data_IF_413126080301
#
_entry.id   IF_413126080301
#
_cell.length_a   1.000
_cell.length_b   1.000
_cell.length_c   1.000
_cell.angle_alpha   90.00
_cell.angle_beta   90.00
_cell.angle_gamma   90.00
#
_symmetry.space_group_name_H-M   'P 1'
#
loop_
_entity.id
_entity.type
_entity.pdbx_description
1 polymer ?
#
# COMPACT_ATOMS: atom_id res chain seq x y z
N UNK A 1 -17.45 3.25 -7.68
CA UNK A 1 -15.79 3.25 -6.59
C UNK A 1 -15.06 3.93 -6.89
N UNK A 2 -14.09 3.79 -8.50
CA UNK A 2 -13.11 4.96 -8.68
C UNK A 2 -13.61 6.62 -8.46
N UNK A 3 -14.75 6.70 -8.87
CA UNK A 3 -15.45 7.90 -8.45
C UNK A 3 -15.66 8.62 -7.01
N UNK A 4 -15.83 7.25 -5.89
CA UNK A 4 -16.10 7.38 -4.79
C UNK A 4 -14.65 7.56 -3.82
N UNK A 5 -13.55 7.22 -4.54
CA UNK A 5 -11.97 6.94 -3.84
C UNK A 5 -11.62 8.24 -4.26
N UNK A 6 -11.35 8.26 -5.55
CA UNK A 6 -10.56 9.78 -6.26
C UNK A 6 -10.66 10.95 -5.36
N UNK A 7 -11.64 11.60 -4.77
CA UNK A 7 -11.44 12.32 -3.92
C UNK A 7 -10.81 12.57 -2.17
N UNK A 8 -10.77 10.98 -1.95
CA UNK A 8 -10.26 10.79 -0.36
C UNK A 8 -8.47 11.01 -1.10
N UNK A 9 -8.10 10.19 -2.51
CA UNK A 9 -6.87 10.18 -2.91
C UNK A 9 -6.08 11.60 -3.13
N UNK A 10 -7.34 12.37 -3.77
CA UNK A 10 -7.06 13.69 -4.20
C UNK A 10 -6.59 14.70 -2.85
N UNK A 11 -7.53 14.47 -2.19
CA UNK A 11 -6.98 15.40 -0.68
C UNK A 11 -5.64 14.58 -0.07
N UNK A 12 -5.67 13.59 -0.20
CA UNK A 12 -4.03 12.55 0.43
C UNK A 12 -2.68 13.19 -0.71
N UNK A 13 -3.08 13.58 -1.71
CA UNK A 13 -2.53 14.11 -3.24
C UNK A 13 -1.54 15.44 -2.19
N UNK A 14 -2.80 16.31 -2.34
CA UNK A 14 -2.61 17.62 -1.92
C UNK A 14 -2.14 17.68 -0.70
N UNK A 15 -2.73 17.25 0.30
CA UNK A 15 -2.01 17.60 1.80
C UNK A 15 -0.58 17.01 2.07
N UNK A 16 0.14 15.90 0.64
CA UNK A 16 1.52 15.48 0.98
C UNK A 16 2.44 16.18 -0.35
N UNK A 17 1.62 16.71 -1.00
CA UNK A 17 2.14 17.75 -2.41
C UNK A 17 2.83 16.44 -3.23
N UNK A 18 1.79 15.67 -3.46
CA UNK A 18 1.79 14.34 -4.61
C UNK A 18 0.92 14.65 -5.73
N UNK A 19 1.29 13.89 -6.92
CA UNK A 19 0.12 14.48 -7.84
C UNK A 19 -0.40 12.99 -8.13
N UNK A 20 -1.76 12.80 -8.12
CA UNK A 20 -2.43 11.99 -8.08
C UNK A 20 -2.81 11.59 -9.88
N UNK A 21 -2.12 10.59 -10.29
CA UNK A 21 -2.76 10.20 -11.83
C UNK A 21 -3.20 8.61 -11.79
N UNK A 22 -4.56 9.16 -12.57
CA UNK A 22 -5.49 8.33 -12.67
C UNK A 22 -6.08 8.06 -13.92
N UNK A 23 -7.67 7.57 -14.46
CA UNK A 23 -7.86 7.42 -15.47
C UNK A 23 -7.84 8.52 -16.42
N UNK A 24 -7.55 9.32 -17.57
CA UNK A 24 -7.65 10.41 -18.55
C UNK A 24 -6.65 10.96 -19.16
N UNK A 25 -6.48 11.34 -20.21
CA UNK A 25 -4.93 11.68 -20.69
C UNK A 25 -3.86 12.37 -20.02
N UNK A 26 -2.98 11.99 -19.82
CA UNK A 26 -1.68 12.91 -19.13
C UNK A 26 -0.55 13.42 -20.49
N UNK A 27 0.02 14.09 -20.64
CA UNK A 27 0.87 14.64 -21.48
C UNK A 27 1.76 13.53 -21.11
N UNK A 28 2.82 13.41 -19.93
CA UNK A 28 4.03 12.27 -19.28
C UNK A 28 3.71 10.96 -20.04
N UNK A 29 2.53 10.82 -20.64
CA UNK A 29 1.47 9.07 -20.55
C UNK A 29 1.25 9.27 -22.48
N UNK A 30 2.08 10.13 -23.24
CA UNK A 30 1.81 10.58 -24.60
C UNK A 30 0.28 10.87 -25.28
N UNK A 31 -0.26 11.44 -23.82
CA UNK A 31 -2.01 11.64 -23.81
C UNK A 31 -2.55 10.07 -23.45
N UNK A 32 -1.90 9.31 -23.35
CA UNK A 32 -2.84 8.02 -23.41
C UNK A 32 -3.92 7.61 -22.15
N UNK A 33 -5.10 7.58 -22.26
CA UNK A 33 -5.53 7.63 -20.87
C UNK A 33 -5.08 6.59 -19.78
N UNK A 34 -4.94 5.18 -20.07
CA UNK A 34 -4.86 4.02 -18.91
C UNK A 34 -3.39 4.31 -17.83
N UNK A 35 -3.40 4.38 -17.14
CA UNK A 35 -1.90 4.69 -15.58
C UNK A 35 -1.19 3.33 -15.91
N UNK A 36 -0.45 3.26 -17.08
CA UNK A 36 0.64 2.22 -17.33
C UNK A 36 1.58 2.47 -16.23
N UNK A 37 1.58 1.22 -15.82
CA UNK A 37 3.60 1.01 -15.32
C UNK A 37 4.25 -0.17 -15.21
N UNK A 38 5.34 -0.36 -16.01
CA UNK A 38 5.78 -1.21 -16.54
C UNK A 38 6.92 -2.10 -14.68
N UNK A 39 7.04 -3.27 -15.14
CA UNK A 39 7.69 -3.66 -13.81
C UNK A 39 9.03 -4.25 -14.54
N UNK A 40 9.98 -4.72 -13.73
CA UNK A 40 11.59 -5.34 -14.07
C UNK A 40 11.38 -5.90 -14.76
N UNK A 41 10.53 -7.07 -15.63
CA UNK A 41 10.99 -8.23 -16.73
C UNK A 41 10.02 -7.13 -17.76
N UNK A 42 9.59 -5.55 -18.17
CA UNK A 42 9.14 -5.28 -19.12
C UNK A 42 7.87 -5.25 -19.43
N UNK A 43 6.83 -6.36 -17.81
CA UNK A 43 5.29 -6.67 -18.23
C UNK A 43 5.09 -5.05 -17.56
N UNK A 44 3.97 -4.91 -17.96
CA UNK A 44 2.87 -3.52 -18.32
C UNK A 44 1.60 -3.87 -17.36
N UNK A 45 1.09 -3.52 -16.37
CA UNK A 45 0.11 -3.02 -15.73
C UNK A 45 -0.63 -2.25 -15.79
N UNK A 46 -1.79 -2.06 -16.03
CA UNK A 46 -2.92 -0.87 -15.54
C UNK A 46 -3.64 -0.59 -14.52
N UNK A 47 -3.24 0.33 -13.71
CA UNK A 47 -3.76 0.54 -12.57
C UNK A 47 -4.71 1.75 -12.83
N UNK A 48 -5.59 1.72 -11.21
CA UNK A 48 -6.76 3.03 -11.17
C UNK A 48 -5.98 4.21 -10.90
N UNK A 49 -4.97 3.58 -9.78
CA UNK A 49 -4.68 5.08 -9.15
C UNK A 49 -3.12 4.85 -8.84
N UNK A 50 -2.30 6.03 -9.67
CA UNK A 50 -0.59 6.13 -8.49
C UNK A 50 -0.66 7.50 -8.23
N UNK A 51 0.21 7.44 -7.08
CA UNK A 51 0.43 8.94 -6.16
C UNK A 51 1.69 8.58 -6.52
N UNK A 52 2.41 10.25 -6.95
CA UNK A 52 3.73 10.27 -7.58
C UNK A 52 4.47 11.48 -7.00
N UNK A 53 5.76 11.06 -6.14
CA UNK A 53 6.62 12.39 -5.43
C UNK A 53 6.54 12.82 -6.87
N UNK A 54 7.12 14.32 -7.16
CA UNK A 54 7.58 15.20 -7.89
C UNK A 54 7.10 14.77 -9.25
N UNK A 55 5.74 13.95 -9.82
CA UNK A 55 4.79 13.98 -10.66
C UNK A 55 4.65 14.76 -11.09
N UNK A 56 3.47 15.48 -12.08
CA UNK A 56 3.12 16.53 -12.45
C UNK A 56 2.57 16.28 -14.19
N UNK A 57 1.35 16.63 -14.72
CA UNK A 57 1.23 16.78 -16.02
C UNK A 57 1.89 16.34 -16.92
N UNK A 58 3.59 16.87 -16.85
CA UNK A 58 4.18 16.84 -18.46
C UNK A 58 4.88 15.54 -17.91
N UNK A 59 5.38 15.54 -16.83
CA UNK A 59 6.22 14.37 -16.30
C UNK A 59 5.99 13.54 -15.08
N UNK A 60 6.60 12.03 -15.46
CA UNK A 60 6.36 11.10 -14.58
C UNK A 60 7.44 11.30 -12.93
N UNK A 61 6.75 11.44 -11.90
CA UNK A 61 7.36 11.54 -10.61
C UNK A 61 7.34 9.80 -10.14
N UNK A 62 8.19 9.46 -9.20
CA UNK A 62 8.47 8.25 -8.35
C UNK A 62 7.31 8.04 -7.75
N UNK A 63 6.87 6.88 -7.97
CA UNK A 63 5.40 6.37 -7.27
C UNK A 63 5.70 6.12 -5.85
N UNK A 64 4.71 6.77 -5.36
CA UNK A 64 4.58 6.44 -3.70
C UNK A 64 3.64 5.24 -3.17
N UNK A 65 2.55 5.29 -4.20
CA UNK A 65 1.36 4.70 -3.99
C UNK A 65 0.85 4.10 -5.23
N UNK A 66 0.93 2.75 -5.14
CA UNK A 66 -0.28 1.84 -6.01
C UNK A 66 -1.71 1.38 -6.03
N UNK A 67 -2.34 1.94 -6.49
CA UNK A 67 -3.99 1.63 -6.28
C UNK A 67 -4.86 0.83 -6.79
N UNK A 68 -5.56 -0.27 -6.95
CA UNK A 68 -6.23 -1.52 -7.72
C UNK A 68 -7.91 -1.08 -6.97
N UNK A 69 -8.94 -1.26 -8.15
CA UNK A 69 -10.18 -1.38 -7.11
C UNK A 69 -10.55 -2.14 -8.37
N UNK A 70 -12.05 -3.06 -7.53
CA UNK A 70 -12.81 -4.25 -7.73
C UNK A 70 -14.14 -4.05 -7.50
N UNK A 71 -15.17 -4.34 -8.21
CA UNK A 71 -16.13 -5.09 -7.68
C UNK A 71 -16.21 -6.08 -7.67
N UNK A 72 -16.96 -6.57 -7.18
CA UNK A 72 -17.80 -8.19 -6.90
C UNK A 72 -18.94 -8.52 -6.56
N UNK A 73 -19.62 -9.28 -7.94
CA UNK A 73 -21.04 -9.66 -7.17
C UNK A 73 -21.17 -10.68 -6.70
N UNK A 74 -20.30 -11.98 -6.74
CA UNK A 74 -20.31 -13.39 -5.92
C UNK A 74 -19.11 -13.31 -5.72
N UNK A 75 -18.95 -14.34 -4.43
CA UNK A 75 -17.87 -14.79 -3.76
C UNK A 75 -16.76 -15.76 -4.46
N UNK A 76 -17.65 -16.73 -5.70
CA UNK A 76 -16.88 -17.41 -6.63
C UNK A 76 -15.27 -17.48 -7.45
N UNK A 77 -15.18 -16.23 -7.18
CA UNK A 77 -13.80 -16.12 -7.92
C UNK A 77 -13.22 -14.65 -7.25
N UNK A 78 -13.52 -14.37 -6.05
CA UNK A 78 -13.19 -13.38 -5.33
C UNK A 78 -11.52 -14.10 -4.66
N UNK A 79 -11.07 -15.14 -3.92
CA UNK A 79 -9.75 -15.30 -4.22
C UNK A 79 -9.32 -15.06 -5.83
N UNK A 80 -9.29 -15.72 -6.42
CA UNK A 80 -8.98 -15.37 -8.23
C UNK A 80 -8.67 -13.84 -8.44
N UNK A 81 -9.49 -12.94 -7.79
CA UNK A 81 -9.33 -11.51 -7.90
C UNK A 81 -8.32 -10.70 -7.46
N UNK A 82 -8.77 -11.68 -5.66
CA UNK A 82 -7.79 -11.04 -5.17
C UNK A 82 -5.87 -10.84 -5.41
N UNK A 83 -6.22 -12.59 -6.30
CA UNK A 83 -4.59 -12.75 -6.73
C UNK A 83 -4.21 -11.99 -8.06
N UNK A 84 -5.02 -11.39 -8.99
CA UNK A 84 -5.35 -10.77 -10.13
C UNK A 84 -4.58 -9.40 -9.73
N UNK A 85 -4.93 -8.67 -8.17
CA UNK A 85 -4.95 -7.28 -7.64
C UNK A 85 -3.27 -7.65 -6.84
N UNK A 86 -2.91 -8.48 -6.59
CA UNK A 86 -1.73 -8.78 -5.93
C UNK A 86 -0.64 -8.94 -7.17
N UNK A 87 -0.58 -9.75 -7.89
CA UNK A 87 -0.17 -9.89 -9.35
C UNK A 87 0.24 -8.55 -10.00
N UNK A 88 -0.73 -7.47 -10.11
CA UNK A 88 -0.72 -6.47 -10.65
C UNK A 88 0.20 -5.53 -9.70
N UNK A 89 0.14 -5.52 -8.59
CA UNK A 89 0.96 -4.82 -7.86
C UNK A 89 2.41 -4.80 -7.06
N UNK A 90 2.40 -6.23 -6.99
CA UNK A 90 3.68 -6.78 -6.32
C UNK A 90 5.00 -6.80 -7.07
N UNK A 91 4.71 -6.84 -8.60
CA UNK A 91 5.82 -6.62 -9.30
C UNK A 91 6.49 -5.05 -9.33
N UNK A 92 5.78 -4.45 -9.19
CA UNK A 92 6.18 -2.83 -9.47
C UNK A 92 6.47 -2.25 -7.91
N UNK A 93 6.12 -2.94 -6.60
CA UNK A 93 6.87 -3.02 -5.61
C UNK A 93 8.35 -3.13 -5.26
N UNK A 94 8.38 -4.29 -6.61
CA UNK A 94 9.98 -4.72 -6.26
C UNK A 94 10.86 -3.65 -7.21
N UNK A 95 9.86 -3.58 -8.47
CA UNK A 95 10.86 -2.50 -9.14
C UNK A 95 11.13 -0.90 -8.36
N UNK A 96 10.13 -0.70 -7.91
CA UNK A 96 10.05 0.36 -6.92
C UNK A 96 10.34 0.34 -5.72
N UNK A 97 11.03 -0.62 -5.40
CA UNK A 97 11.60 -0.51 -3.90
C UNK A 97 12.54 0.14 -3.45
N UNK A 98 12.96 1.17 -3.64
CA UNK A 98 13.74 2.30 -2.75
C UNK A 98 12.54 3.19 -2.67
N UNK A 99 11.55 3.68 -3.43
CA UNK A 99 10.62 4.42 -2.66
C UNK A 99 9.38 3.48 -2.04
N UNK A 100 9.48 2.52 -2.07
CA UNK A 100 8.76 1.36 -1.39
C UNK A 100 6.81 1.86 -0.86
N UNK A 101 6.68 1.75 -2.46
CA UNK A 101 5.33 2.56 -2.68
C UNK A 101 4.02 1.96 -1.56
N UNK A 102 2.95 2.78 -1.38
CA UNK A 102 2.12 1.84 -0.71
C UNK A 102 1.37 0.81 -1.98
N UNK A 103 1.03 -0.35 -1.49
CA UNK A 103 0.25 -0.91 -2.22
C UNK A 103 -1.72 -0.91 -1.47
N UNK A 104 -2.25 -0.28 -2.14
CA UNK A 104 -3.44 -0.45 -1.93
C UNK A 104 -4.45 -1.10 -2.73
N UNK A 105 -5.71 -1.82 -2.19
CA UNK A 105 -7.02 -2.11 -3.23
C UNK A 105 -8.55 -1.70 -2.03
N UNK A 106 -9.22 -1.14 -3.58
CA UNK A 106 -10.21 -0.41 -3.17
C UNK A 106 -11.44 -1.75 -3.32
N UNK A 107 -11.69 -2.57 -2.75
CA UNK A 107 -13.05 -3.71 -3.19
C UNK A 107 -14.33 -3.10 -3.07
N UNK A 108 -15.07 -4.26 -3.75
CA UNK A 108 -16.42 -4.12 -3.40
C UNK A 108 -17.49 -5.09 -3.54
N UNK A 109 -18.40 -4.93 -3.11
CA UNK A 109 -19.37 -5.81 -2.95
C UNK A 109 -19.10 -7.40 -2.25
N UNK A 110 -19.07 -8.77 -2.84
CA UNK A 110 -18.94 -9.67 -2.16
C UNK A 110 -17.83 -10.35 -2.11
N UNK A 111 -16.63 -10.15 -0.94
CA UNK A 111 -15.52 -10.80 -1.06
C UNK A 111 -15.52 -11.79 0.22
N UNK A 112 -14.43 -12.97 0.02
CA UNK A 112 -14.50 -13.62 0.73
C UNK A 112 -13.42 -13.11 2.11
N UNK A 113 -13.17 -13.89 3.23
CA UNK A 113 -12.26 -13.37 4.09
C UNK A 113 -10.93 -14.00 3.59
N UNK A 114 -11.18 -15.04 2.57
CA UNK A 114 -10.04 -15.93 2.58
C UNK A 114 -9.56 -14.52 1.26
N UNK A 115 -10.07 -13.96 0.88
CA UNK A 115 -9.53 -13.22 -0.54
C UNK A 115 -8.96 -11.91 0.25
N UNK A 116 -9.33 -11.35 0.93
CA UNK A 116 -9.04 -9.98 1.37
C UNK A 116 -8.09 -10.68 2.39
N UNK A 117 -7.87 -11.84 3.08
CA UNK A 117 -6.77 -11.99 3.81
C UNK A 117 -5.34 -12.18 3.17
N UNK A 118 -5.89 -12.79 1.94
CA UNK A 118 -4.58 -13.10 1.05
C UNK A 118 -4.22 -11.48 0.32
N UNK A 119 -5.01 -10.86 0.19
CA UNK A 119 -4.26 -9.40 -0.30
C UNK A 119 -3.70 -8.69 0.84
N UNK A 120 -4.38 -8.95 1.92
CA UNK A 120 -3.30 -8.49 3.37
C UNK A 120 -2.00 -8.72 3.60
N UNK A 121 -2.02 -10.31 3.52
CA UNK A 121 -1.27 -11.21 4.12
C UNK A 121 0.20 -10.85 2.57
N UNK A 122 -0.10 -10.37 1.77
CA UNK A 122 1.34 -10.06 0.35
C UNK A 122 1.51 -7.93 0.66
N UNK A 123 0.74 -7.76 1.86
CA UNK A 123 1.11 -6.34 2.27
C UNK A 123 0.12 -4.91 1.59
N UNK A 124 -0.71 -5.71 0.84
CA UNK A 124 -1.83 -4.50 0.48
C UNK A 124 -2.91 -4.27 1.21
N UNK A 125 -3.07 -3.20 1.24
CA UNK A 125 -4.01 -2.54 2.54
C UNK A 125 -5.18 -2.52 1.38
N UNK A 126 -6.58 -2.87 2.39
CA UNK A 126 -8.03 -3.42 1.50
C UNK A 126 -8.55 -2.37 2.16
N UNK A 127 -8.79 -0.98 1.29
CA UNK A 127 -10.51 -0.65 2.03
C UNK A 127 -11.29 -1.54 1.13
N UNK A 128 -12.38 -2.37 2.14
CA UNK A 128 -13.49 -3.39 1.67
C UNK A 128 -14.81 -2.16 1.77
N UNK A 129 -15.88 -2.08 0.74
CA UNK A 129 -17.37 -1.72 0.59
C UNK A 129 -18.12 -2.97 0.71
N UNK A 130 -18.92 -3.20 1.81
CA UNK A 130 -20.31 -4.86 1.85
C UNK A 130 -21.17 -4.00 0.11
N UNK A 131 -21.03 -4.78 -0.09
CA UNK A 131 -22.39 -5.40 -1.11
C UNK A 131 -23.66 -4.42 -0.56
N UNK A 132 -23.99 -4.37 0.52
CA UNK A 132 -25.46 -3.96 1.26
C UNK A 132 -25.28 -2.54 1.42
N UNK A 133 -24.18 -1.70 1.40
CA UNK A 133 -23.89 -0.65 1.42
C UNK A 133 -23.90 0.11 0.11
N UNK A 134 -23.54 -0.69 -1.29
CA UNK A 134 -23.43 -0.13 -2.52
C UNK A 134 -25.27 -0.39 -2.96
N UNK A 135 -26.05 -1.13 -2.99
CA UNK A 135 -27.20 -1.46 -3.34
C UNK A 135 -28.11 -0.47 -2.16
N UNK A 136 -27.87 0.13 -1.20
CA UNK A 136 -28.28 0.95 -0.36
C UNK A 136 -28.11 2.54 -1.22
N UNK A 137 -26.97 2.72 -1.16
CA UNK A 137 -26.93 3.98 -1.75
C UNK A 137 -27.04 4.45 -3.10
N UNK A 138 -27.32 3.32 -3.82
CA UNK A 138 -28.02 2.85 -5.69
C UNK A 138 -29.69 3.22 -5.24
N UNK A 139 -30.32 2.36 -4.41
CA UNK A 139 -31.43 2.02 -4.02
C UNK A 139 -32.20 4.15 -4.33
N UNK A 140 -31.38 4.76 -2.86
CA UNK A 140 -31.58 6.37 -3.07
C UNK A 140 -31.67 7.11 -4.26
N UNK A 141 -31.11 6.54 -5.43
CA UNK A 141 -31.35 7.49 -6.70
C UNK A 141 -32.58 6.70 -7.67
N UNK A 142 -32.97 5.96 -6.84
CA UNK A 142 -34.19 4.97 -7.82
C UNK A 142 -33.24 3.52 -8.37
N UNK A 143 -32.17 3.24 -8.38
CA UNK A 143 -31.42 2.64 -9.21
C UNK A 143 -31.46 0.73 -7.83
N UNK A 144 -32.11 -0.23 -8.71
CA UNK A 144 -31.73 -1.47 -7.90
C UNK A 144 -30.61 -2.26 -8.44
N UNK A 145 -29.32 -1.90 -7.68
CA UNK A 145 -28.04 -2.20 -7.38
C UNK A 145 -28.35 -4.34 -7.03
N UNK A 146 -29.17 -4.56 -6.70
CA UNK A 146 -29.68 -6.02 -6.36
C UNK A 146 -30.10 -6.81 -7.05
N UNK A 147 -29.36 -7.13 -8.23
CA UNK A 147 -29.51 -8.48 -9.18
C UNK A 147 -28.41 -9.30 -9.06
N UNK A 148 -29.26 -10.55 -9.78
CA UNK A 148 -28.61 -11.91 -9.52
C UNK A 148 -28.72 -12.99 -10.90
N UNK A 149 -28.35 -14.27 -10.90
CA UNK A 149 -28.23 -14.42 -12.09
C UNK A 149 -29.56 -15.10 -12.53
N UNK A 150 -30.75 -14.78 -12.17
CA UNK A 150 -32.13 -14.82 -12.37
C UNK A 150 -32.74 -13.67 -13.27
N UNK A 151 -32.11 -12.21 -12.22
CA UNK A 151 -32.47 -11.21 -12.81
C UNK A 151 -32.69 -11.37 -14.67
N UNK A 152 -33.51 -10.28 -14.59
CA UNK A 152 -34.02 -10.93 -16.30
C UNK A 152 -33.20 -9.19 -17.12
N UNK A 153 -32.67 -10.13 -18.51
CA UNK A 153 -32.53 -8.47 -19.63
C UNK A 153 -33.16 -7.44 -19.05
N UNK A 154 -34.33 -7.43 -19.15
CA UNK A 154 -35.18 -6.25 -19.53
C UNK A 154 -34.90 -5.24 -18.24
N UNK A 155 -35.13 -6.20 -16.75
CA UNK A 155 -35.31 -5.24 -15.63
C UNK A 155 -33.26 -4.64 -15.52
N UNK A 156 -32.18 -5.70 -15.67
CA UNK A 156 -31.34 -4.89 -15.92
C UNK A 156 -30.85 -3.69 -17.02
N UNK A 157 -31.71 -3.54 -17.79
CA UNK A 157 -31.88 -2.99 -19.11
C UNK A 157 -32.35 -1.36 -18.37
N UNK A 158 -33.42 -1.70 -17.95
CA UNK A 158 -34.19 -0.67 -16.92
C UNK A 158 -33.17 0.18 -16.20
N UNK A 159 -32.43 -0.67 -15.04
CA UNK A 159 -31.54 0.19 -14.28
C UNK A 159 -30.24 0.76 -15.14
N UNK A 160 -29.77 0.38 -16.06
CA UNK A 160 -28.91 0.89 -17.14
C UNK A 160 -29.73 2.09 -17.50
N UNK A 161 -30.52 1.74 -17.65
CA UNK A 161 -31.69 3.50 -18.65
C UNK A 161 -32.06 4.43 -16.90
N UNK A 162 -31.80 4.09 -16.01
CA UNK A 162 -32.24 4.64 -14.90
C UNK A 162 -30.88 5.56 -14.37
N UNK A 163 -29.98 4.67 -14.74
CA UNK A 163 -28.47 5.73 -14.02
C UNK A 163 -28.04 6.38 -15.07
N UNK A 164 -28.38 5.83 -16.55
CA UNK A 164 -28.39 7.05 -17.75
C UNK A 164 -29.01 8.01 -17.63
N UNK A 165 -30.07 7.90 -17.05
CA UNK A 165 -31.30 9.34 -16.74
C UNK A 165 -30.19 10.46 -15.33
N UNK A 166 -29.51 9.97 -14.64
CA UNK A 166 -28.69 10.57 -13.65
C UNK A 166 -28.04 11.87 -14.03
N UNK A 167 -27.87 12.88 -13.91
CA UNK A 167 -27.27 14.02 -14.02
C UNK A 167 -25.83 13.40 -13.65
N UNK A 168 -24.61 14.40 -13.77
CA UNK A 168 -23.37 14.33 -13.03
C UNK A 168 -23.18 14.64 -11.77
N UNK A 169 -24.24 15.61 -11.43
CA UNK A 169 -24.76 16.23 -9.93
C UNK A 169 -24.97 14.90 -9.43
N UNK A 170 -26.16 13.99 -9.85
CA UNK A 170 -26.76 13.08 -9.23
C UNK A 170 -25.22 11.44 -9.17
N UNK A 171 -25.10 11.82 -9.94
CA UNK A 171 -23.59 10.78 -10.23
C UNK A 171 -22.80 10.77 -8.74
N UNK A 172 -22.11 11.69 -8.95
CA UNK A 172 -21.27 12.99 -7.77
C UNK A 172 -22.01 12.74 -6.62
N UNK A 173 -23.08 12.90 -6.56
CA UNK A 173 -23.73 12.71 -4.58
C UNK A 173 -23.81 11.11 -4.74
N UNK A 174 -24.45 10.53 -5.52
CA UNK A 174 -24.47 8.88 -5.69
C UNK A 174 -23.03 8.62 -4.75
N UNK A 175 -21.71 8.89 -5.41
CA UNK A 175 -20.41 8.42 -5.44
C UNK A 175 -19.98 9.07 -3.83
N UNK A 176 -20.67 10.56 -3.44
CA UNK A 176 -20.14 10.79 -2.07
C UNK A 176 -21.07 9.88 -0.77
N UNK A 177 -21.92 9.61 -1.41
CA UNK A 177 -22.88 8.42 -0.72
C UNK A 177 -22.29 7.47 -0.08
N UNK A 178 -21.40 6.77 -0.72
CA UNK A 178 -20.83 5.83 -0.53
C UNK A 178 -19.45 5.71 0.47
N UNK A 179 -18.91 6.96 0.22
CA UNK A 179 -17.99 7.30 1.32
C UNK A 179 -18.57 8.14 2.73
N UNK A 180 -20.25 8.64 2.90
CA UNK A 180 -20.80 9.24 3.82
C UNK A 180 -21.22 7.73 4.77
N UNK A 181 -21.69 6.50 4.22
CA UNK A 181 -22.39 5.50 4.58
C UNK A 181 -21.34 4.16 5.00
N UNK A 182 -20.01 4.38 4.81
CA UNK A 182 -18.77 3.96 5.61
C UNK A 182 -17.57 4.57 5.87
N UNK A 183 -17.73 5.93 6.68
CA UNK A 183 -16.85 7.13 6.80
C UNK A 183 -15.72 6.17 7.68
N UNK A 184 -16.05 5.17 8.63
CA UNK A 184 -14.58 4.60 9.87
C UNK A 184 -13.96 3.81 8.73
N UNK A 185 -14.64 3.17 7.56
CA UNK A 185 -13.91 2.39 6.55
C UNK A 185 -12.99 3.23 5.76
N UNK A 186 -13.74 4.17 4.88
CA UNK A 186 -12.32 5.20 4.69
C UNK A 186 -11.56 5.79 5.36
N UNK A 187 -12.21 6.33 6.70
CA UNK A 187 -11.17 6.82 7.45
C UNK A 187 -9.42 5.89 8.01
N UNK A 188 -9.93 4.56 8.20
CA UNK A 188 -8.78 3.55 8.18
C UNK A 188 -7.84 3.73 7.21
N UNK A 189 -8.46 3.74 6.12
CA UNK A 189 -7.94 3.12 4.56
C UNK A 189 -6.72 4.80 4.22
N UNK A 190 -7.67 5.93 4.58
CA UNK A 190 -6.92 7.12 4.66
C UNK A 190 -5.35 7.13 5.68
N UNK A 191 -5.83 6.76 7.04
CA UNK A 191 -5.12 6.92 8.28
C UNK A 191 -3.67 6.29 7.51
N UNK A 192 -3.94 4.66 7.06
CA UNK A 192 -3.25 3.73 6.89
C UNK A 192 -2.06 4.35 5.73
N UNK A 193 -2.52 4.86 4.92
CA UNK A 193 -1.95 5.88 3.72
C UNK A 193 -1.47 7.14 4.02
N UNK A 194 -1.70 7.84 5.15
CA UNK A 194 -1.44 9.10 5.59
C UNK A 194 0.23 8.50 6.53
N UNK A 195 -0.35 7.66 6.78
CA UNK A 195 0.95 7.19 8.27
C UNK A 195 2.58 6.53 7.20
N UNK A 196 1.71 5.75 5.88
CA UNK A 196 3.01 5.25 5.03
C UNK A 196 3.50 6.64 4.54
N UNK A 197 2.76 7.39 3.71
CA UNK A 197 3.51 8.49 2.95
C UNK A 197 4.45 9.70 3.74
N UNK A 198 4.31 9.19 5.51
CA UNK A 198 4.82 10.46 6.42
C UNK A 198 5.93 9.31 6.81
N UNK A 199 6.26 8.08 6.49
CA UNK A 199 7.23 7.19 7.20
C UNK A 199 8.29 8.15 6.44
N UNK A 200 9.30 8.13 7.41
CA UNK A 200 10.66 8.77 7.44
C UNK A 200 11.26 8.21 8.36
N UNK A 201 12.75 7.88 7.77
CA UNK A 201 13.91 7.72 8.83
C UNK A 201 13.96 8.72 10.04
N UNK A 202 13.72 8.07 11.51
CA UNK A 202 13.71 8.83 12.90
C UNK A 202 14.84 9.24 13.25
N UNK A 203 16.00 7.70 13.48
CA UNK A 203 17.39 7.65 13.80
C UNK A 203 17.81 6.02 13.06
N UNK A 204 18.89 6.34 13.22
CA UNK A 204 20.40 5.30 12.26
C UNK A 204 20.99 5.10 13.79
N UNK A 205 21.09 3.82 14.31
CA UNK A 205 22.00 3.84 15.26
C UNK A 205 22.80 2.12 14.89
N UNK A 206 24.33 2.52 14.90
CA UNK A 206 25.45 1.41 14.13
C UNK A 206 26.14 1.46 15.56
N UNK A 207 25.97 0.15 16.07
CA UNK A 207 26.69 -0.76 16.88
C UNK A 207 28.00 -1.62 16.62
N UNK A 208 29.40 -1.21 16.44
CA UNK A 208 30.43 -1.80 16.29
C UNK A 208 31.00 -2.32 17.35
N UNK A 209 31.02 -3.92 17.63
CA UNK A 209 31.09 -4.60 18.50
C UNK A 209 32.40 -4.98 18.25
N UNK A 210 33.66 -4.75 19.13
CA UNK A 210 34.82 -5.13 18.85
C UNK A 210 35.14 -6.61 20.40
N UNK A 211 35.59 -7.46 19.73
CA UNK A 211 36.24 -8.32 20.47
C UNK A 211 35.93 -9.64 20.20
N UNK A 212 35.96 -10.54 21.46
CA UNK A 212 35.62 -12.15 20.88
C UNK A 212 34.56 -12.47 21.67
N UNK A 213 33.54 -13.28 21.50
CA UNK A 213 32.57 -14.29 21.95
C UNK A 213 32.86 -15.14 22.94
N UNK A 214 32.38 -15.08 23.99
CA UNK A 214 32.50 -16.10 25.29
C UNK A 214 31.32 -16.83 25.48
N UNK A 215 31.29 -17.68 25.56
CA UNK A 215 30.29 -18.89 26.10
C UNK A 215 30.49 -19.34 27.32
N UNK A 216 29.26 -19.51 28.74
CA UNK A 216 29.31 -20.01 29.58
C UNK A 216 28.10 -20.80 29.66
N UNK A 217 27.81 -21.94 30.54
CA UNK A 217 27.82 -22.96 30.82
C UNK A 217 26.49 -22.20 32.10
N UNK A 218 26.66 -21.68 32.81
CA UNK A 218 26.29 -21.02 34.03
C UNK A 218 26.41 -19.96 33.85
N UNK A 219 25.01 -18.79 34.90
CA UNK A 219 25.02 -17.34 35.07
C UNK A 219 25.82 -16.63 35.94
N UNK A 220 26.53 -17.76 36.37
CA UNK A 220 27.31 -17.27 37.84
C UNK A 220 28.87 -17.17 36.74
N UNK A 221 29.20 -18.14 36.21
CA UNK A 221 30.19 -17.84 35.39
C UNK A 221 30.28 -16.16 34.01
N UNK A 222 29.13 -16.42 33.81
CA UNK A 222 29.13 -15.05 32.64
C UNK A 222 29.11 -14.09 34.28
N UNK A 223 28.30 -13.93 35.04
CA UNK A 223 28.71 -12.66 35.78
C UNK A 223 30.23 -12.71 36.24
N UNK A 224 30.72 -13.36 36.77
CA UNK A 224 32.14 -13.19 36.88
C UNK A 224 32.99 -12.93 35.85
N UNK A 225 32.82 -13.04 34.42
CA UNK A 225 33.75 -12.94 33.57
C UNK A 225 33.34 -11.64 33.67
N UNK A 226 31.89 -10.82 33.80
CA UNK A 226 32.02 -9.67 33.54
C UNK A 226 32.81 -8.60 34.59
N UNK A 227 32.69 -9.35 35.05
CA UNK A 227 33.50 -8.19 37.03
C UNK A 227 34.84 -8.43 36.89
N UNK A 228 35.16 -9.53 35.54
CA UNK A 228 36.94 -9.32 35.71
C UNK A 228 37.12 -8.43 34.69
N UNK A 229 35.87 -8.28 33.52
CA UNK A 229 36.12 -7.12 32.50
C UNK A 229 36.70 -6.12 32.36
N UNK A 230 35.15 -5.55 33.53
CA UNK A 230 35.03 -4.13 34.12
C UNK A 230 36.60 -3.66 34.90
N UNK A 231 37.46 -4.54 35.76
CA UNK A 231 38.68 -4.18 36.37
C UNK A 231 39.92 -4.29 35.02
N UNK A 232 39.37 -4.47 33.90
CA UNK A 232 40.53 -4.49 33.22
C UNK A 232 40.97 -3.83 32.10
N UNK A 233 42.31 -3.37 32.16
CA UNK A 233 42.48 -2.31 30.88
C UNK A 233 42.56 -3.19 29.56
N UNK A 234 41.78 -2.42 28.32
CA UNK A 234 41.86 -3.44 27.37
C UNK A 234 42.80 -2.81 25.81
N UNK A 235 43.18 -3.77 24.87
CA UNK A 235 43.76 -3.66 24.00
C UNK A 235 43.10 -3.57 22.97
N UNK A 236 43.33 -2.42 22.23
CA UNK A 236 42.11 -2.16 20.65
C UNK A 236 42.21 -3.80 20.13
N UNK A 237 40.72 -4.25 20.40
CA UNK A 237 40.51 -5.16 19.42
C UNK A 237 39.42 -5.52 18.27
N UNK A 238 39.88 -6.73 17.68
CA UNK A 238 39.29 -6.98 16.31
C UNK A 238 37.66 -6.51 16.61
N UNK A 239 37.44 -6.19 14.94
CA UNK A 239 35.95 -5.49 14.99
C UNK A 239 35.48 -7.54 14.59
N UNK A 240 34.43 -7.45 15.64
CA UNK A 240 33.44 -8.97 15.54
C UNK A 240 32.34 -8.66 14.85
N UNK A 241 31.62 -8.09 15.04
CA UNK A 241 30.29 -7.73 14.01
C UNK A 241 30.28 -5.89 14.50
N UNK A 242 29.16 -5.29 12.79
CA UNK A 242 28.22 -4.55 12.76
C UNK A 242 26.86 -4.84 12.98
N UNK A 243 26.08 -4.15 13.87
CA UNK A 243 24.74 -4.19 14.03
C UNK A 243 24.37 -2.48 13.71
N UNK A 244 23.57 -2.51 12.68
CA UNK A 244 22.21 -1.77 12.22
C UNK A 244 21.28 -1.31 12.22
N UNK A 245 20.28 -0.35 12.75
CA UNK A 245 19.34 -0.34 13.32
C UNK A 245 18.76 0.66 13.05
N UNK A 246 17.46 1.03 11.36
CA UNK A 246 16.82 1.85 11.22
C UNK A 246 15.90 1.97 11.97
N UNK A 247 15.48 2.99 12.47
CA UNK A 247 13.83 3.83 13.02
C UNK A 247 13.14 4.25 12.31
N UNK A 248 12.26 4.24 12.08
CA UNK A 248 11.53 5.30 11.10
C UNK A 248 10.31 5.80 12.15
N UNK A 249 9.56 6.86 11.67
CA UNK A 249 8.79 7.84 12.33
C UNK A 249 7.60 6.81 12.71
N UNK A 250 7.07 6.14 11.59
CA UNK A 250 6.10 5.08 12.27
C UNK A 250 5.70 3.74 12.83
N UNK A 251 6.97 4.08 14.09
CA UNK A 251 7.41 2.88 14.74
C UNK A 251 8.34 1.58 13.95
N UNK A 252 8.64 1.66 12.58
CA UNK A 252 8.39 0.59 11.86
C UNK A 252 10.11 0.26 12.15
N UNK A 253 10.73 -0.75 12.45
CA UNK A 253 12.22 -0.98 12.63
C UNK A 253 12.74 -2.03 11.75
N UNK A 254 14.31 -1.95 11.29
CA UNK A 254 15.13 -2.70 10.99
C UNK A 254 16.26 -2.69 11.29
N UNK A 255 16.37 -4.18 11.47
CA UNK A 255 17.81 -4.72 12.13
C UNK A 255 18.70 -5.63 10.94
N UNK A 256 19.79 -4.68 10.77
CA UNK A 256 20.89 -5.60 9.87
C UNK A 256 22.15 -5.88 10.76
N UNK A 257 22.97 -7.00 10.74
CA UNK A 257 23.94 -7.52 10.91
C UNK A 257 25.50 -7.70 9.65
N UNK A 258 26.28 -7.09 9.89
CA UNK A 258 27.61 -7.29 8.73
C UNK A 258 28.66 -7.57 9.33
N UNK A 259 29.85 -8.38 8.88
CA UNK A 259 31.02 -8.58 9.49
C UNK A 259 31.91 -7.58 8.73
N UNK A 260 31.57 -6.79 7.92
CA UNK A 260 32.25 -5.74 7.64
C UNK A 260 31.65 -4.80 7.22
N UNK A 261 32.00 -3.19 7.62
CA UNK A 261 32.04 -1.83 7.08
C UNK A 261 31.73 -1.79 6.17
N UNK A 262 32.28 -2.01 4.69
CA UNK A 262 31.74 -2.55 3.02
C UNK A 262 30.70 -2.79 3.33
N UNK A 263 30.26 -3.93 3.76
CA UNK A 263 28.85 -4.29 3.01
C UNK A 263 27.34 -3.66 4.06
N UNK A 264 27.97 -3.53 5.57
CA UNK A 264 26.97 -2.17 6.04
C UNK A 264 26.71 -0.84 5.16
N UNK A 265 27.63 -0.28 4.71
CA UNK A 265 27.92 0.98 4.27
C UNK A 265 26.95 0.74 2.95
N UNK A 266 27.07 -0.29 1.88
CA UNK A 266 26.80 -0.65 0.75
C UNK A 266 25.06 -0.80 0.94
N UNK A 267 24.27 -1.58 2.34
CA UNK A 267 23.59 -2.12 2.22
C UNK A 267 22.54 -1.02 2.84
N UNK A 268 23.78 0.28 3.63
CA UNK A 268 22.61 1.27 4.36
C UNK A 268 22.44 2.46 3.19
N UNK A 269 23.70 2.62 1.63
CA UNK A 269 23.06 2.96 0.54
C UNK A 269 22.27 3.16 -0.26
N UNK A 270 21.91 1.30 -0.06
CA UNK A 270 20.77 1.05 -0.41
C UNK A 270 19.46 1.04 -0.27
N UNK A 271 18.99 1.63 1.42
CA UNK A 271 18.02 2.15 1.80
C UNK A 271 18.10 3.33 2.12
N UNK A 272 18.71 4.50 1.57
CA UNK A 272 18.51 6.00 1.00
C UNK A 272 17.95 5.83 -0.02
#
# INVERSE_FOLDING_TARGET
MEQSVEPLLQAVAEEHGLYLDTIGPRPARDGKRLVTWENDSGGKNNLDFVLERGGTPENFGEPVAFIESAWRRYTKHSVNKAGEITAALLPLLQRHSRSRPFLGAVVSGVWTEGGIGHMVGQGVRVLHIPREVIVDCFARFGIDADYDEHTTIDHLQMQVDAWDALSDSERQSLSRSLMQESPDRYAIFRETLDRHLRRRVSRVLILALHGEQAFFNTAAEAVQSLREYENTTHEPMLLARIEVQIYYTNEDRIEAQFSEPVEAIAWLESQA
#
